data_IF_788214351647
#
_entry.id   IF_788214351647
#
_cell.length_a   1.000
_cell.length_b   1.000
_cell.length_c   1.000
_cell.angle_alpha   90.00
_cell.angle_beta   90.00
_cell.angle_gamma   90.00
#
_symmetry.space_group_name_H-M   'P 1'
#
loop_
_entity.id
_entity.type
_entity.pdbx_description
1 polymer ?
#
# COMPACT_ATOMS: atom_id res chain seq x y z
N UNK A 1 -0.77 9.35 -5.76
CA UNK A 1 -0.08 8.29 -5.84
C UNK A 1 0.31 8.31 -4.90
N UNK A 2 0.71 6.75 -4.60
CA UNK A 2 1.73 6.15 -3.54
C UNK A 2 2.71 6.73 -2.76
N UNK A 3 3.66 7.26 -4.19
CA UNK A 3 4.94 7.84 -3.70
C UNK A 3 4.56 9.25 -3.01
N UNK A 4 2.97 10.31 -3.93
CA UNK A 4 3.09 10.93 -2.42
C UNK A 4 2.28 11.25 -1.81
N UNK A 5 1.38 9.52 -1.23
CA UNK A 5 0.99 9.61 -0.23
C UNK A 5 1.92 8.87 1.05
N UNK A 6 3.01 8.68 0.25
CA UNK A 6 4.36 8.45 1.59
C UNK A 6 5.61 9.69 1.95
N UNK A 7 4.76 10.69 1.43
CA UNK A 7 5.28 12.13 1.33
C UNK A 7 6.49 12.30 0.56
N UNK A 8 6.81 11.65 -0.41
CA UNK A 8 8.08 11.80 -1.64
C UNK A 8 7.58 11.96 -2.87
N UNK A 9 8.92 13.20 -3.55
CA UNK A 9 8.79 13.74 -4.81
C UNK A 9 8.63 12.50 -5.53
N UNK A 10 7.99 12.27 -6.61
CA UNK A 10 7.19 11.68 -7.96
C UNK A 10 8.94 11.97 -8.78
N UNK A 11 9.79 10.74 -8.54
CA UNK A 11 11.02 11.33 -9.81
C UNK A 11 12.26 10.52 -9.10
N UNK A 12 11.97 10.20 -7.87
CA UNK A 12 13.20 9.47 -6.94
C UNK A 12 13.20 8.13 -7.01
N UNK A 13 11.87 7.34 -6.98
CA UNK A 13 11.92 6.21 -6.50
C UNK A 13 11.82 5.55 -7.86
N UNK A 14 12.45 4.47 -8.20
CA UNK A 14 12.89 3.27 -8.95
C UNK A 14 11.79 2.03 -8.15
N UNK A 15 10.88 1.84 -9.70
CA UNK A 15 10.04 1.10 -9.38
C UNK A 15 10.42 -0.17 -8.06
N UNK A 16 11.78 -0.73 -7.74
CA UNK A 16 12.61 -2.02 -7.25
C UNK A 16 12.05 -0.83 -5.35
N UNK A 17 12.19 0.32 -5.55
CA UNK A 17 11.87 1.01 -4.66
C UNK A 17 10.78 0.88 -3.55
N UNK A 18 9.39 1.24 -4.29
CA UNK A 18 8.19 0.72 -3.89
C UNK A 18 8.01 -0.81 -3.66
N UNK A 19 8.66 -1.53 -4.29
CA UNK A 19 8.48 -3.19 -4.27
C UNK A 19 8.96 -3.45 -2.94
N UNK A 20 10.32 -2.61 -2.38
CA UNK A 20 10.76 -3.13 -1.41
C UNK A 20 9.82 -2.14 -0.11
N UNK A 21 9.00 -1.22 -0.32
CA UNK A 21 8.74 -1.07 1.13
C UNK A 21 6.79 -1.49 0.67
N UNK A 22 6.54 -2.14 -0.20
CA UNK A 22 5.34 -2.75 -0.18
C UNK A 22 6.25 -4.43 0.28
N UNK A 23 6.84 -4.91 0.27
CA UNK A 23 7.57 -5.99 0.84
C UNK A 23 7.46 -5.88 2.70
N UNK A 24 8.38 -4.94 2.78
CA UNK A 24 8.14 -4.36 4.22
C UNK A 24 7.18 -4.26 4.82
N UNK A 25 6.00 -3.63 3.97
CA UNK A 25 4.69 -2.96 4.86
C UNK A 25 3.94 -4.52 4.94
N UNK A 26 3.86 -5.32 4.20
CA UNK A 26 3.72 -6.92 3.83
C UNK A 26 4.14 -7.67 5.40
N UNK A 27 5.17 -7.35 5.69
CA UNK A 27 5.76 -8.21 6.66
C UNK A 27 5.47 -7.54 7.88
N UNK A 28 5.42 -5.86 8.31
CA UNK A 28 4.57 -5.44 9.30
C UNK A 28 3.60 -6.19 9.76
N UNK A 29 2.55 -6.22 8.69
CA UNK A 29 0.87 -6.35 9.00
C UNK A 29 0.96 -7.91 9.63
N UNK A 30 1.37 -8.92 9.10
CA UNK A 30 1.61 -10.59 9.46
C UNK A 30 2.23 -10.52 10.29
N UNK A 31 3.54 -9.99 10.46
CA UNK A 31 3.55 -10.18 12.14
C UNK A 31 3.10 -9.20 13.36
N UNK A 32 1.92 -8.24 12.80
CA UNK A 32 1.38 -7.71 13.73
C UNK A 32 -0.39 -8.13 13.97
N UNK A 33 -0.65 -8.73 12.91
CA UNK A 33 -1.93 -9.00 12.91
C UNK A 33 -1.98 -10.55 12.57
N UNK A 34 -1.29 -11.45 12.28
CA UNK A 34 -0.98 -12.65 11.08
C UNK A 34 -1.86 -13.14 10.02
N UNK A 35 -2.35 -12.23 9.34
CA UNK A 35 -2.75 -11.76 8.47
C UNK A 35 -1.98 -11.22 7.09
N UNK A 36 -2.22 -12.04 5.86
CA UNK A 36 -1.90 -11.58 4.65
C UNK A 36 -2.35 -9.95 4.46
N UNK A 37 -1.70 -8.73 4.31
CA UNK A 37 -2.18 -7.70 4.13
C UNK A 37 -2.68 -7.85 2.44
N UNK A 38 -3.65 -7.44 2.01
CA UNK A 38 -4.75 -7.59 0.85
C UNK A 38 -4.44 -6.99 -0.11
N UNK A 39 -2.99 -6.41 -0.48
CA UNK A 39 -2.77 -5.93 -1.72
C UNK A 39 -1.92 -6.54 -2.66
N UNK A 40 -2.49 -6.00 -4.06
CA UNK A 40 -2.16 -7.00 -5.31
C UNK A 40 -0.94 -5.44 -6.06
N UNK A 41 -0.11 -6.29 -6.47
CA UNK A 41 0.63 -6.09 -8.00
C UNK A 41 0.27 -5.83 -9.08
N UNK A 42 -0.15 -4.46 -10.06
CA UNK A 42 -0.54 -4.77 -11.24
C UNK A 42 0.52 -4.30 -11.89
N UNK A 43 0.90 -5.25 -12.92
CA UNK A 43 2.36 -4.93 -13.82
C UNK A 43 1.79 -3.47 -14.65
N UNK A 44 2.89 -2.72 -14.68
CA UNK A 44 3.05 -1.10 -15.25
C UNK A 44 1.79 -0.42 -14.85
N UNK A 45 0.83 -0.66 -13.78
CA UNK A 45 0.23 0.15 -12.87
C UNK A 45 0.92 0.57 -11.53
N UNK A 46 0.68 -0.64 -10.68
CA UNK A 46 1.80 -0.34 -9.37
C UNK A 46 0.69 -1.10 -8.40
N UNK A 47 -0.22 -1.11 -7.30
CA UNK A 47 -0.85 -1.27 -6.43
C UNK A 47 -2.00 -1.31 -6.13
N UNK A 48 -3.28 -2.15 -5.77
CA UNK A 48 -4.12 -2.13 -5.80
C UNK A 48 -5.00 -3.08 -4.40
N UNK A 49 -5.73 -2.81 -3.69
CA UNK A 49 -6.26 -2.90 -2.62
C UNK A 49 -7.59 -3.92 -2.85
N UNK A 50 -7.34 -5.55 -2.90
CA UNK A 50 -8.19 -6.66 -3.46
C UNK A 50 -8.88 -7.41 -2.17
N UNK A 51 -8.69 -6.91 -0.96
CA UNK A 51 -10.32 -7.73 -0.51
C UNK A 51 -11.33 -6.04 -0.50
N UNK A 52 -12.49 -7.15 -0.21
CA UNK A 52 -13.65 -5.72 0.36
C UNK A 52 -13.35 -4.95 1.12
N UNK A 53 -13.73 -3.76 0.66
CA UNK A 53 -14.21 -2.58 1.62
C UNK A 53 -15.25 -2.08 2.18
N UNK A 54 -15.37 -2.13 3.56
CA UNK A 54 -16.58 -0.96 4.11
C UNK A 54 -16.31 0.25 4.31
N UNK A 55 -17.16 0.79 3.59
CA UNK A 55 -16.89 2.82 3.62
C UNK A 55 -17.51 2.87 4.96
N UNK A 56 -16.60 3.20 5.84
CA UNK A 56 -17.62 3.67 7.61
C UNK A 56 -17.18 5.05 7.40
N UNK A 57 -18.68 5.76 7.26
CA UNK A 57 -18.91 7.42 7.19
C UNK A 57 -18.09 8.13 8.01
N UNK A 58 -17.36 9.05 7.89
CA UNK A 58 -16.41 9.73 8.76
C UNK A 58 -17.47 10.80 9.58
N UNK A 59 -17.49 10.37 10.91
CA UNK A 59 -18.43 11.50 11.78
C UNK A 59 -18.23 12.69 11.22
N UNK A 60 -19.00 13.37 11.00
CA UNK A 60 -19.29 14.88 10.82
C UNK A 60 -18.85 15.07 12.26
N UNK A 61 -17.73 16.16 11.63
CA UNK A 61 -17.52 17.63 12.88
C UNK A 61 -17.98 18.91 13.04
#
# INVERSE_FOLDING_TARGET
DIANALGKTVGGYDDRSIDAVMARLRRKVHTATNENLPIRAVRSVGYVFAAPVEARARPET
#
